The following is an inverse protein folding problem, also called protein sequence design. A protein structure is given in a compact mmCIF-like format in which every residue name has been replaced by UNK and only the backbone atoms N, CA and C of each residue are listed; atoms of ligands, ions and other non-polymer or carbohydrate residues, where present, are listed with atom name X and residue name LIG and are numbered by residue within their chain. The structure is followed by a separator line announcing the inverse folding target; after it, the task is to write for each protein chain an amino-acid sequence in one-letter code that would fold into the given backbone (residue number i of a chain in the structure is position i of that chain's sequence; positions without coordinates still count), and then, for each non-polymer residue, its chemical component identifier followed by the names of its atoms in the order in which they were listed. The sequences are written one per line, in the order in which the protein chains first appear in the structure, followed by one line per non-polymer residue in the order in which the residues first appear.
data_IF_378960189510
#
_entry.id   IF_378960189510
#
_cell.length_a   1.000
_cell.length_b   1.000
_cell.length_c   1.000
_cell.angle_alpha   90.00
_cell.angle_beta   90.00
_cell.angle_gamma   90.00
#
_symmetry.space_group_name_H-M   'P 1'
#
loop_
_entity.id
_entity.type
_entity.pdbx_description
1 polymer ?
#
# COMPACT_ATOMS: atom_id res chain seq x y z
N UNK A 1 -3.36 33.92 3.30
CA UNK A 1 -3.56 32.84 2.47
C UNK A 1 -2.32 31.85 1.90
N UNK A 2 -2.01 30.68 2.62
CA UNK A 2 -1.24 29.89 1.49
C UNK A 2 -1.49 29.52 0.87
N UNK A 3 -1.47 29.74 -0.63
CA UNK A 3 -2.11 29.02 -1.97
C UNK A 3 -2.17 28.01 -1.95
N UNK A 4 -2.32 27.05 -1.57
CA UNK A 4 -2.30 24.98 -1.71
C UNK A 4 -2.47 24.64 -2.89
N UNK A 5 -1.47 24.14 -3.76
CA UNK A 5 -1.96 23.42 -4.63
C UNK A 5 -2.77 22.48 -5.02
N UNK A 6 -3.46 22.39 -5.70
CA UNK A 6 -4.59 21.60 -6.37
C UNK A 6 -3.76 19.83 -6.72
N UNK A 7 -4.17 18.69 -6.60
CA UNK A 7 -3.46 17.67 -6.93
C UNK A 7 -3.16 17.40 -8.58
N UNK A 8 -4.30 18.43 -9.05
CA UNK A 8 -4.43 18.76 -10.89
C UNK A 8 -3.01 19.30 -10.87
N UNK A 9 -2.97 20.66 -10.50
CA UNK A 9 -2.24 21.71 -10.69
C UNK A 9 -0.85 20.88 -10.61
N UNK A 10 -0.63 20.16 -9.25
CA UNK A 10 0.49 19.57 -8.98
C UNK A 10 1.68 18.51 -10.29
N UNK A 11 0.50 17.60 -10.62
CA UNK A 11 0.53 16.98 -11.76
C UNK A 11 1.28 17.44 -12.63
N UNK A 12 0.42 18.84 -13.14
CA UNK A 12 0.74 19.35 -14.27
C UNK A 12 2.13 20.03 -13.85
N UNK A 13 2.27 20.52 -13.08
CA UNK A 13 3.66 21.43 -12.94
C UNK A 13 4.49 20.47 -12.92
N UNK A 14 4.64 19.45 -12.13
CA UNK A 14 5.92 17.96 -12.34
C UNK A 14 5.73 16.95 -13.63
N UNK A 15 4.78 17.53 -14.39
CA UNK A 15 4.88 16.52 -15.95
C UNK A 15 6.46 16.58 -17.00
N UNK A 16 6.96 17.87 -16.43
CA UNK A 16 8.34 17.76 -16.78
C UNK A 16 9.54 17.00 -15.77
N UNK A 17 9.23 16.50 -14.82
CA UNK A 17 10.05 15.21 -14.52
C UNK A 17 10.00 13.62 -14.88
N UNK A 18 8.87 13.64 -15.57
CA UNK A 18 8.35 12.55 -16.03
C UNK A 18 9.07 12.31 -17.42
N UNK A 19 10.05 11.54 -17.43
CA UNK A 19 10.94 11.28 -18.98
C UNK A 19 9.82 10.39 -20.00
N UNK A 20 8.57 10.27 -19.71
CA UNK A 20 7.93 9.85 -21.01
C UNK A 20 6.50 9.79 -20.60
N UNK A 21 6.10 11.42 -20.46
CA UNK A 21 4.79 11.20 -20.06
C UNK A 21 3.98 11.56 -21.25
N UNK A 22 2.90 10.83 -21.51
CA UNK A 22 2.13 10.78 -22.44
C UNK A 22 0.71 11.34 -22.18
N UNK A 23 0.65 11.70 -20.81
CA UNK A 23 -0.17 12.24 -19.78
C UNK A 23 -1.40 10.92 -19.48
N UNK A 24 -1.01 9.76 -19.76
CA UNK A 24 -1.83 8.59 -19.56
C UNK A 24 -1.64 8.33 -17.94
N UNK A 25 -0.03 8.57 -17.30
CA UNK A 25 0.11 8.02 -16.05
C UNK A 25 -0.65 9.44 -15.14
N UNK A 26 -1.19 10.59 -15.63
CA UNK A 26 -1.68 11.42 -15.41
C UNK A 26 -3.03 11.47 -15.08
N UNK A 27 -3.76 10.77 -15.99
CA UNK A 27 -4.75 10.49 -16.50
C UNK A 27 -5.46 9.17 -15.66
N UNK A 28 -4.61 8.77 -15.35
CA UNK A 28 -4.45 7.12 -14.37
C UNK A 28 -4.82 7.98 -12.62
N UNK A 29 -3.84 8.61 -12.39
CA UNK A 29 -3.50 9.10 -11.28
C UNK A 29 -4.91 10.03 -10.68
N UNK A 30 -5.47 10.60 -12.06
CA UNK A 30 -6.71 11.09 -11.54
C UNK A 30 -7.90 10.29 -11.94
N UNK A 31 -8.10 9.18 -12.38
CA UNK A 31 -9.03 7.85 -12.04
C UNK A 31 -9.16 7.20 -10.91
N UNK A 32 -7.76 6.99 -10.20
CA UNK A 32 -7.50 6.64 -8.80
C UNK A 32 -8.10 7.26 -8.00
N UNK A 33 -7.64 8.30 -8.55
CA UNK A 33 -8.41 9.49 -7.47
C UNK A 33 -10.03 9.93 -7.52
N UNK A 34 -10.66 9.67 -8.17
CA UNK A 34 -11.95 10.17 -8.34
C UNK A 34 -12.44 8.48 -7.72
N UNK A 35 -12.00 7.33 -8.05
CA UNK A 35 -12.61 6.66 -7.30
C UNK A 35 -12.31 6.33 -5.48
N UNK A 36 -11.38 7.03 -5.80
CA UNK A 36 -11.22 7.08 -4.07
C UNK A 36 -12.42 7.93 -3.22
N UNK A 37 -12.57 9.12 -4.10
CA UNK A 37 -13.22 10.16 -3.57
C UNK A 37 -14.98 9.15 -3.14
N UNK A 38 -15.15 8.80 -4.41
CA UNK A 38 -16.61 7.96 -4.67
C UNK A 38 -16.43 6.78 -3.00
N UNK A 39 -15.24 6.26 -2.90
CA UNK A 39 -15.28 5.09 -1.56
C UNK A 39 -15.00 6.10 -0.46
N UNK A 40 -14.27 7.37 -0.35
CA UNK A 40 -14.39 8.21 0.80
C UNK A 40 -16.06 8.63 0.78
N UNK A 41 -17.06 8.65 0.19
CA UNK A 41 -18.08 9.34 0.36
C UNK A 41 -18.87 8.08 0.96
N UNK A 42 -19.15 6.63 0.56
CA UNK A 42 -19.66 5.86 1.30
C UNK A 42 -18.88 5.42 2.84
N UNK A 43 -17.59 5.10 2.93
CA UNK A 43 -16.87 5.02 4.16
C UNK A 43 -17.41 6.17 5.28
N UNK A 44 -17.66 6.76 4.87
CA UNK A 44 -18.24 8.01 5.86
C UNK A 44 -19.80 7.86 6.06
N UNK A 45 -20.24 7.12 5.22
CA UNK A 45 -22.01 6.72 6.06
C UNK A 45 -21.46 5.73 6.73
N UNK A 46 -20.67 4.86 7.14
CA UNK A 46 -20.95 3.69 7.34
C UNK A 46 -21.40 3.70 9.17
N UNK A 47 -23.04 2.99 8.69
CA UNK A 47 -23.59 2.63 10.33
C UNK A 47 -24.99 3.70 9.79
N UNK A 48 -25.06 4.12 8.73
CA UNK A 48 -26.30 5.09 8.28
C UNK A 48 -26.97 4.23 6.79
N UNK A 49 -26.18 3.67 5.77
CA UNK A 49 -26.37 2.82 4.90
C UNK A 49 -25.86 1.04 5.39
N UNK A 50 -26.48 0.06 4.33
CA UNK A 50 -26.26 -1.25 4.21
C UNK A 50 -24.99 -0.99 3.71
N UNK A 51 -24.34 -0.52 4.64
CA UNK A 51 -22.14 -1.27 3.89
C UNK A 51 -21.53 -1.75 4.51
N UNK A 52 -22.27 -2.03 5.93
CA UNK A 52 -21.44 -2.51 7.30
C UNK A 52 -22.00 -4.19 7.06
N UNK A 53 -21.12 -4.91 8.01
CA UNK A 53 -20.88 -6.11 8.04
C UNK A 53 -20.53 -7.63 6.90
N UNK A 54 -20.77 -8.57 6.91
CA UNK A 54 -19.93 -9.22 5.83
C UNK A 54 -20.94 -9.33 4.65
N UNK A 55 -20.54 -9.78 3.37
CA UNK A 55 -21.01 -9.64 2.50
C UNK A 55 -22.16 -11.06 1.88
N UNK A 56 -20.92 -12.11 3.01
CA UNK A 56 -21.90 -13.33 3.03
C UNK A 56 -21.37 -14.34 2.21
N UNK A 57 -20.16 -13.81 1.59
CA UNK A 57 -18.84 -14.74 0.81
C UNK A 57 -17.84 -14.47 1.28
N UNK A 58 -17.29 -15.67 0.97
CA UNK A 58 -15.73 -15.90 1.20
C UNK A 58 -14.87 -15.09 0.15
N UNK A 59 -14.02 -14.77 0.42
CA UNK A 59 -12.87 -14.63 -0.87
C UNK A 59 -12.40 -15.98 -0.69
N UNK A 60 -11.57 -16.20 -2.61
CA UNK A 60 -10.54 -16.37 -2.84
C UNK A 60 -9.65 -17.17 -1.74
N UNK A 61 -9.40 -16.55 -0.76
CA UNK A 61 -8.50 -16.50 0.25
C UNK A 61 -8.95 -17.25 1.51
N UNK A 62 -9.90 -17.64 1.52
CA UNK A 62 -11.27 -18.52 2.87
C UNK A 62 -11.44 -16.86 3.64
N UNK A 63 -11.28 -15.87 3.51
CA UNK A 63 -10.89 -14.53 4.08
C UNK A 63 -12.54 -14.27 4.08
N UNK A 64 -13.45 -13.54 4.75
CA UNK A 64 -14.77 -13.19 4.59
C UNK A 64 -14.83 -12.13 4.58
N UNK A 65 -15.56 -12.09 3.42
CA UNK A 65 -15.52 -10.30 2.54
C UNK A 65 -16.53 -9.54 3.09
N UNK A 66 -16.15 -8.48 3.73
CA UNK A 66 -17.00 -7.24 4.08
C UNK A 66 -17.73 -6.64 2.92
N UNK A 67 -19.16 -6.20 2.95
CA UNK A 67 -19.61 -5.03 1.53
C UNK A 67 -18.75 -3.96 1.22
N UNK A 68 -18.11 -3.58 2.19
CA UNK A 68 -17.44 -2.12 1.67
C UNK A 68 -16.45 -2.75 1.02
N UNK A 69 -15.58 -3.92 1.29
CA UNK A 69 -14.76 -4.28 0.16
C UNK A 69 -14.80 -4.68 -1.24
N UNK A 70 -15.98 -5.13 -1.13
CA UNK A 70 -16.90 -5.34 -2.52
C UNK A 70 -17.07 -4.65 -3.54
N UNK A 71 -17.59 -3.35 -2.37
CA UNK A 71 -17.97 -1.99 -3.57
C UNK A 71 -17.16 -1.25 -3.66
N UNK A 72 -15.95 -1.33 -2.68
CA UNK A 72 -14.72 -0.28 -3.12
C UNK A 72 -13.99 -1.06 -4.28
N UNK A 73 -14.05 -2.59 -4.38
CA UNK A 73 -13.04 -3.36 -5.43
C UNK A 73 -13.83 -3.34 -6.88
N UNK A 74 -15.51 -3.29 -6.63
CA UNK A 74 -16.15 -2.61 -7.95
C UNK A 74 -15.84 -1.01 -8.37
N UNK A 75 -16.17 0.12 -7.34
CA UNK A 75 -15.92 1.22 -7.51
C UNK A 75 -14.62 1.21 -8.58
N UNK A 76 -13.68 0.81 -8.08
CA UNK A 76 -11.75 0.77 -8.79
C UNK A 76 -11.84 0.39 -10.13
N UNK A 77 -12.51 -1.14 -10.25
CA UNK A 77 -12.39 -1.83 -10.92
C UNK A 77 -13.19 -1.46 -11.86
N UNK A 78 -14.68 -0.64 -12.17
CA UNK A 78 -15.00 0.20 -13.22
C UNK A 78 -14.77 1.51 -13.36
N UNK A 79 -13.77 1.86 -12.71
CA UNK A 79 -13.17 3.48 -12.81
C UNK A 79 -12.18 3.25 -14.16
N UNK A 80 -11.55 2.21 -13.42
CA UNK A 80 -10.11 2.16 -14.14
C UNK A 80 -10.56 1.02 -15.80
N UNK A 81 -11.39 0.57 -15.98
CA UNK A 81 -12.04 -0.22 -17.07
C UNK A 81 -12.88 0.83 -17.81
N UNK A 82 -13.29 1.89 -17.31
CA UNK A 82 -14.15 2.79 -18.16
C UNK A 82 -13.69 3.72 -18.90
N UNK A 83 -12.32 4.42 -18.26
CA UNK A 83 -11.45 5.44 -18.69
C UNK A 83 -10.46 4.90 -20.17
N UNK A 84 -10.17 3.30 -19.99
CA UNK A 84 -9.45 2.42 -20.66
C UNK A 84 -7.52 3.15 -20.85
N UNK A 85 -7.45 3.47 -19.87
CA UNK A 85 -6.09 4.08 -19.55
C UNK A 85 -5.12 2.68 -19.25
N UNK A 86 -5.88 1.59 -18.41
CA UNK A 86 -4.59 0.62 -18.33
C UNK A 86 -4.76 -0.55 -19.34
N UNK A 87 -4.09 -1.31 -19.51
CA UNK A 87 -3.92 -2.81 -20.71
C UNK A 87 -4.47 -3.73 -19.57
N UNK A 88 -4.44 -3.94 -18.14
CA UNK A 88 -4.97 -4.64 -17.09
C UNK A 88 -4.90 -4.24 -15.63
N UNK A 89 -5.52 -5.28 -14.85
CA UNK A 89 -5.62 -4.66 -13.35
C UNK A 89 -5.90 -5.96 -12.82
N UNK A 90 -4.56 -6.20 -11.29
CA UNK A 90 -5.37 -7.43 -10.61
C UNK A 90 -5.41 -6.25 -9.42
N UNK A 91 -6.38 -7.29 -8.77
CA UNK A 91 -7.02 -7.07 -7.21
C UNK A 91 -6.95 -7.73 -6.36
N UNK A 92 -6.66 -7.35 -5.41
CA UNK A 92 -6.40 -8.53 -4.22
C UNK A 92 -7.60 -9.17 -3.95
N UNK A 93 -8.81 -8.52 -4.48
CA UNK A 93 -10.19 -8.96 -4.13
C UNK A 93 -10.67 -10.18 -5.28
N UNK A 94 -9.78 -10.28 -6.41
CA UNK A 94 -10.05 -10.95 -7.68
C UNK A 94 -8.91 -12.46 -7.96
N UNK A 95 -9.42 -13.25 -8.03
CA UNK A 95 -8.78 -14.32 -8.30
C UNK A 95 -7.52 -14.32 -9.46
N UNK A 96 -7.88 -13.39 -10.05
CA UNK A 96 -6.51 -13.52 -11.57
C UNK A 96 -6.81 -11.72 -12.09
N UNK A 97 -6.08 -11.68 -12.54
CA UNK A 97 -6.10 -10.25 -13.51
C UNK A 97 -7.03 -10.05 -14.51
N UNK A 98 -7.56 -9.38 -14.54
CA UNK A 98 -8.34 -8.54 -15.73
C UNK A 98 -8.07 -7.65 -16.42
N UNK A 99 -8.08 -8.40 -17.89
CA UNK A 99 -7.79 -7.76 -18.83
C UNK A 99 -8.81 -6.54 -19.59
N UNK A 100 -8.24 -5.20 -19.18
CA UNK A 100 -9.39 -4.34 -20.21
C UNK A 100 -9.54 -4.59 -21.66
N UNK A 101 -11.04 -5.58 -22.27
CA UNK A 101 -11.11 -5.60 -23.68
C UNK A 101 -11.63 -4.52 -24.07
N UNK A 102 -11.12 -3.33 -24.97
CA UNK A 102 -11.99 -2.51 -25.16
C UNK A 102 -11.54 -2.33 -26.98
N UNK A 103 -11.58 -2.11 -27.74
CA UNK A 103 -11.41 -1.33 -29.40
C UNK A 103 -9.63 -2.03 -29.38
N UNK A 104 -9.24 -1.79 -30.35
CA UNK A 104 -7.76 -2.01 -30.57
C UNK A 104 -6.61 -0.59 -29.79
N UNK A 105 -7.20 0.10 -29.36
CA UNK A 105 -6.90 1.22 -28.97
C UNK A 105 -6.59 0.32 -27.16
N UNK A 106 -6.92 -0.02 -26.48
CA UNK A 106 -7.04 -0.77 -25.04
C UNK A 106 -5.53 -1.51 -25.22
N UNK A 107 -5.31 -2.38 -26.02
CA UNK A 107 -4.09 -3.09 -26.17
C UNK A 107 -2.84 -2.17 -26.45
N UNK A 108 -2.94 -1.15 -26.49
CA UNK A 108 -1.93 0.09 -27.11
C UNK A 108 -1.18 0.73 -25.37
N UNK A 109 -2.07 0.49 -24.31
CA UNK A 109 -1.89 1.08 -23.29
C UNK A 109 -1.19 0.45 -22.64
N UNK A 110 -0.12 1.41 -22.03
CA UNK A 110 1.45 0.85 -21.43
C UNK A 110 1.18 0.19 -19.95
N UNK A 111 0.38 0.48 -19.15
CA UNK A 111 0.31 0.59 -17.73
C UNK A 111 -0.85 -1.12 -17.43
N UNK A 112 -0.48 -1.97 -16.52
CA UNK A 112 -1.50 -2.49 -15.33
C UNK A 112 -0.89 -1.97 -14.15
N UNK A 113 -2.09 -1.99 -12.97
CA UNK A 113 -2.11 -1.39 -11.76
C UNK A 113 -2.99 -2.58 -10.99
N UNK A 114 -2.13 -2.75 -10.15
CA UNK A 114 -2.61 -3.35 -8.70
C UNK A 114 -2.79 -2.76 -7.82
N UNK A 115 -3.57 -3.72 -6.93
CA UNK A 115 -4.27 -2.59 -6.62
C UNK A 115 -5.19 -3.59 -4.77
N UNK A 116 -4.88 -3.12 -3.48
CA UNK A 116 -5.31 -3.50 -2.67
C UNK A 116 -6.94 -2.30 -2.39
N UNK A 117 -8.24 -2.66 -2.77
CA UNK A 117 -8.91 -1.75 -2.73
C UNK A 117 -9.32 -1.48 -1.17
N UNK A 118 -9.77 -2.26 -0.53
CA UNK A 118 -9.69 -1.60 0.98
C UNK A 118 -8.54 -2.59 2.19
N UNK A 119 -7.64 -2.09 3.01
CA UNK A 119 -6.54 -2.21 3.37
C UNK A 119 -7.62 -1.85 4.59
N UNK A 120 -7.41 -3.21 5.70
CA UNK A 120 -8.01 -2.97 6.98
C UNK A 120 -9.32 -3.24 7.07
N UNK A 121 -10.16 -4.04 6.28
CA UNK A 121 -11.51 -4.03 6.53
C UNK A 121 -12.28 -4.44 7.03
N UNK A 122 -11.82 -5.16 8.30
CA UNK A 122 -11.82 -5.88 9.85
C UNK A 122 -12.36 -4.92 10.63
N UNK A 123 -11.47 -3.05 10.17
CA UNK A 123 -11.69 -1.92 11.15
C UNK A 123 -13.04 -1.45 10.62
N UNK A 124 -13.39 -1.57 9.52
CA UNK A 124 -14.78 -0.86 9.25
C UNK A 124 -15.94 -0.84 10.46
N UNK A 125 -16.46 -1.69 10.91
CA UNK A 125 -17.35 -1.97 11.74
C UNK A 125 -17.19 -1.60 13.18
N UNK A 126 -16.29 -1.85 13.65
CA UNK A 126 -15.47 -0.18 14.46
C UNK A 126 -15.05 0.56 14.72
N UNK A 127 -14.93 1.39 13.35
CA UNK A 127 -14.73 3.03 12.76
C UNK A 127 -13.44 3.14 12.91
N UNK A 128 -12.47 2.03 12.99
CA UNK A 128 -11.01 2.27 12.53
C UNK A 128 -10.52 2.61 11.59
N UNK A 129 -9.61 3.61 11.21
CA UNK A 129 -9.33 4.06 9.78
C UNK A 129 -9.18 2.99 8.58
N UNK A 130 -9.66 2.86 7.67
CA UNK A 130 -9.33 1.89 6.38
C UNK A 130 -8.23 2.72 5.45
N UNK A 131 -7.88 2.09 4.00
CA UNK A 131 -7.14 2.53 3.17
C UNK A 131 -7.31 1.71 1.63
N UNK A 132 -7.30 2.21 1.18
CA UNK A 132 -6.58 2.01 -0.30
C UNK A 132 -4.81 1.69 -0.69
N UNK A 133 -4.78 0.97 -1.15
CA UNK A 133 -3.27 1.06 -1.50
C UNK A 133 -3.09 0.58 -3.18
N UNK A 134 -2.50 1.32 -3.76
CA UNK A 134 -2.46 0.61 -5.55
C UNK A 134 -0.41 0.94 -5.84
N UNK A 135 -0.22 0.14 -6.46
CA UNK A 135 0.53 0.13 -7.56
C UNK A 135 0.90 0.41 -9.06
N UNK A 136 1.21 0.85 -9.70
CA UNK A 136 1.35 1.16 -11.21
C UNK A 136 2.80 0.73 -12.08
N UNK A 137 2.53 -0.78 -12.67
CA UNK A 137 3.61 -1.27 -13.31
C UNK A 137 3.86 -0.68 -15.00
N UNK A 138 4.43 -0.64 -15.84
CA UNK A 138 4.95 -0.40 -17.58
C UNK A 138 4.88 -1.98 -17.58
N UNK A 139 3.89 -2.11 -18.57
CA UNK A 139 3.71 -3.63 -19.16
C UNK A 139 5.24 -4.07 -19.88
N UNK A 140 5.58 -4.97 -19.69
CA UNK A 140 6.51 -5.99 -20.08
C UNK A 140 6.18 -6.97 -21.78
N UNK A 141 5.49 -7.20 -22.08
CA UNK A 141 4.74 -7.54 -23.22
C UNK A 141 4.21 -6.23 -23.91
N UNK A 142 4.67 -6.77 -25.86
CA UNK A 142 4.54 -5.61 -26.37
C UNK A 142 3.27 -5.14 -26.67
N UNK A 143 2.95 -3.70 -27.23
CA UNK A 143 1.59 -3.15 -27.27
C UNK A 143 1.00 -3.55 -28.46
N UNK A 144 -0.13 -3.51 -28.05
CA UNK A 144 -0.96 -4.10 -29.28
C UNK A 144 -1.09 -6.16 -28.94
N UNK A 145 -0.79 -6.29 -28.09
CA UNK A 145 -0.81 -7.89 -27.52
C UNK A 145 -1.61 -8.10 -26.67
N UNK A 146 -2.58 -9.10 -26.14
CA UNK A 146 -3.30 -9.16 -25.00
C UNK A 146 -2.23 -9.30 -23.75
N UNK A 147 -2.45 -8.96 -22.63
CA UNK A 147 -1.81 -8.51 -21.50
C UNK A 147 -1.84 -9.99 -20.61
N UNK A 148 -0.29 -10.14 -20.10
CA UNK A 148 0.08 -11.61 -19.41
C UNK A 148 0.06 -11.75 -17.98
N UNK A 149 0.32 -12.47 -17.61
CA UNK A 149 0.50 -12.66 -16.04
C UNK A 149 1.82 -11.87 -15.70
N UNK A 150 2.78 -12.26 -16.60
CA UNK A 150 4.16 -11.50 -16.47
C UNK A 150 4.07 -10.15 -16.65
N UNK A 151 3.25 -8.95 -17.19
CA UNK A 151 2.93 -8.15 -16.96
C UNK A 151 2.72 -7.38 -15.40
N UNK A 152 1.83 -8.40 -14.84
CA UNK A 152 1.97 -7.95 -13.06
C UNK A 152 2.93 -8.65 -12.34
N UNK A 153 3.51 -9.57 -12.75
CA UNK A 153 4.50 -10.76 -11.77
C UNK A 153 5.98 -9.64 -11.85
N UNK A 154 6.37 -8.80 -11.69
CA UNK A 154 7.16 -7.82 -11.39
C UNK A 154 8.02 -7.69 -10.33
N UNK A 155 9.21 -7.04 -10.53
CA UNK A 155 9.81 -6.95 -9.19
C UNK A 155 9.25 -5.49 -8.29
N UNK A 156 9.26 -5.11 -7.18
CA UNK A 156 8.93 -3.93 -6.71
C UNK A 156 9.50 -2.62 -7.30
N UNK A 157 10.54 -2.64 -7.66
CA UNK A 157 11.68 -1.51 -8.34
C UNK A 157 11.23 -1.56 -9.42
N UNK A 158 10.33 -2.08 -10.12
CA UNK A 158 10.04 -1.56 -11.30
C UNK A 158 8.65 -0.53 -11.25
N UNK A 159 8.21 -0.26 -10.31
CA UNK A 159 7.24 0.79 -9.88
C UNK A 159 7.62 1.77 -10.70
N UNK A 160 6.28 2.58 -11.69
CA UNK A 160 6.47 4.15 -11.98
C UNK A 160 5.69 4.58 -11.16
N UNK A 161 4.96 4.29 -10.25
CA UNK A 161 3.58 4.91 -9.49
C UNK A 161 3.33 3.91 -8.52
N UNK A 162 3.37 4.51 -7.05
CA UNK A 162 2.96 3.41 -6.04
C UNK A 162 2.24 4.70 -5.26
N UNK A 163 1.01 4.34 -4.48
CA UNK A 163 0.58 5.19 -3.51
C UNK A 163 -0.63 4.49 -2.60
N UNK A 164 -1.25 5.01 -1.78
CA UNK A 164 -2.07 4.84 -0.44
C UNK A 164 -2.86 5.80 -0.32
N UNK A 165 -4.12 5.51 0.09
CA UNK A 165 -5.38 6.64 0.30
C UNK A 165 -5.89 6.55 1.89
N UNK A 166 -5.69 6.82 2.64
CA UNK A 166 -6.16 6.80 4.11
C UNK A 166 -7.53 7.64 4.13
N UNK A 167 -8.61 6.61 4.83
CA UNK A 167 -9.72 7.19 5.15
C UNK A 167 -10.00 7.03 6.73
N UNK A 168 -9.39 8.61 7.15
CA UNK A 168 -9.30 8.92 9.02
C UNK A 168 -9.92 9.94 8.65
N UNK A 169 -9.85 10.62 10.17
CA UNK A 169 -9.74 11.96 10.45
C UNK A 169 -10.03 12.48 9.49
N UNK A 170 -8.98 12.68 8.69
CA UNK A 170 -9.24 13.06 7.29
C UNK A 170 -8.99 12.41 5.93
N UNK A 171 -9.59 12.24 4.77
CA UNK A 171 -8.64 11.79 3.55
C UNK A 171 -7.54 12.26 2.95
N UNK A 172 -6.95 11.45 3.28
CA UNK A 172 -5.33 11.69 2.80
C UNK A 172 -4.73 10.69 1.13
N UNK A 173 -4.37 11.67 0.04
CA UNK A 173 -4.25 10.73 -0.52
C UNK A 173 -2.50 10.73 -0.41
N UNK A 174 -1.39 9.82 -0.55
CA UNK A 174 0.38 10.13 -0.57
C UNK A 174 0.67 9.15 -2.06
N UNK A 175 1.12 9.58 -2.97
CA UNK A 175 1.99 8.77 -3.74
C UNK A 175 3.19 9.53 -4.21
N UNK A 176 4.10 8.55 -4.57
CA UNK A 176 4.97 8.49 -5.66
C UNK A 176 5.07 8.12 -7.26
N UNK A 177 5.97 9.18 -7.57
CA UNK A 177 6.43 8.63 -8.90
C UNK A 177 7.81 8.10 -9.48
N UNK A 178 8.59 8.10 -8.36
CA UNK A 178 10.27 7.81 -8.05
C UNK A 178 10.56 8.66 -7.92
N UNK A 179 10.49 10.25 -7.26
CA UNK A 179 10.47 11.31 -7.28
C UNK A 179 10.45 12.06 -5.58
N UNK A 180 10.52 11.32 -4.87
CA UNK A 180 10.10 11.61 -3.71
C UNK A 180 8.77 11.40 -3.23
N UNK A 181 7.90 11.61 -2.02
CA UNK A 181 6.72 10.87 -1.76
C UNK A 181 5.62 12.57 -1.20
N UNK A 182 4.52 12.31 -1.70
CA UNK A 182 3.66 13.59 -1.64
C UNK A 182 2.52 13.64 -0.93
N UNK A 183 1.65 14.25 0.24
CA UNK A 183 0.58 13.63 0.36
C UNK A 183 -0.34 15.33 0.48
N UNK A 184 -1.64 14.50 -0.02
CA UNK A 184 -2.97 15.49 -0.17
C UNK A 184 -4.06 15.37 0.97
N UNK A 185 -4.87 15.91 1.10
CA UNK A 185 -5.40 16.15 1.67
C UNK A 185 -6.99 16.61 0.92
N UNK A 186 -7.82 15.83 1.19
CA UNK A 186 -9.42 15.69 0.63
C UNK A 186 -9.81 17.24 1.26
N UNK A 187 -10.68 17.94 0.85
CA UNK A 187 -11.40 18.94 1.11
C UNK A 187 -12.88 18.40 0.53
N UNK A 188 -13.57 17.46 1.56
CA UNK A 188 -14.63 16.83 1.07
C UNK A 188 -15.76 18.04 0.80
N UNK A 189 -15.97 19.31 1.21
CA UNK A 189 -17.19 20.33 1.03
C UNK A 189 -16.79 20.71 -0.79
N UNK A 190 -15.61 20.50 -0.95
CA UNK A 190 -15.52 20.67 -2.43
C UNK A 190 -14.99 19.67 -3.15
N UNK A 191 -14.63 18.24 -3.47
CA UNK A 191 -14.12 17.52 -3.43
C UNK A 191 -12.63 17.75 -4.13
N UNK A 192 -11.98 17.81 -3.38
CA UNK A 192 -10.55 18.89 -4.28
C UNK A 192 -9.69 18.48 -3.49
N UNK A 193 -8.41 17.74 -3.48
CA UNK A 193 -7.28 16.77 -3.05
C UNK A 193 -6.18 18.38 -2.88
N UNK A 194 -6.06 18.89 -1.66
CA UNK A 194 -4.98 20.22 -1.94
C UNK A 194 -3.58 19.00 -1.63
N UNK A 195 -2.22 19.83 -2.08
CA UNK A 195 -0.99 19.57 -1.15
C UNK A 195 -0.65 19.97 -0.29
N UNK A 196 -0.97 18.75 1.18
CA UNK A 196 -1.08 19.30 2.57
C UNK A 196 0.55 19.32 3.15
N UNK A 197 1.00 18.13 2.39
CA UNK A 197 1.99 16.99 3.06
C UNK A 197 3.08 17.26 1.92
N UNK A 198 3.93 18.21 1.36
CA UNK A 198 5.07 18.00 0.34
C UNK A 198 6.26 17.82 1.00
N UNK A 199 6.95 16.69 -0.26
CA UNK A 199 8.38 15.97 -0.06
C UNK A 199 7.85 15.19 1.75
N UNK A 200 7.50 14.47 1.93
CA UNK A 200 6.97 13.59 3.03
C UNK A 200 8.42 12.71 3.06
N UNK A 201 9.04 12.48 4.28
CA UNK A 201 10.18 11.92 4.77
C UNK A 201 9.81 11.06 5.76
N UNK A 202 10.23 9.87 5.84
CA UNK A 202 10.94 9.29 7.25
C UNK A 202 11.63 10.06 8.23
N UNK A 203 11.32 9.88 9.49
CA UNK A 203 12.66 10.51 10.61
C UNK A 203 13.72 9.01 10.27
N UNK A 204 15.06 9.24 10.35
CA UNK A 204 16.26 8.42 10.20
C UNK A 204 16.27 7.01 11.34
N UNK A 205 15.29 7.64 12.21
CA UNK A 205 15.26 6.58 13.45
C UNK A 205 13.97 7.22 14.04
N UNK A 206 13.71 6.42 14.95
CA UNK A 206 12.04 6.73 15.74
C UNK A 206 11.96 6.10 17.18
N UNK A 207 10.92 6.18 17.53
CA UNK A 207 10.55 5.57 18.93
C UNK A 207 8.84 5.42 18.95
N UNK A 208 8.23 4.41 17.70
CA UNK A 208 7.24 3.66 17.53
C UNK A 208 7.70 2.25 17.27
N UNK A 209 7.02 1.43 17.53
CA UNK A 209 7.03 0.00 16.76
C UNK A 209 5.68 -0.72 17.11
N UNK A 210 5.29 -0.87 15.61
CA UNK A 210 3.60 -1.15 15.17
C UNK A 210 3.82 -2.85 14.86
N UNK A 211 3.27 -3.89 15.96
CA UNK A 211 3.15 -5.33 15.87
C UNK A 211 1.81 -6.04 16.36
N UNK A 212 1.31 -7.00 16.42
CA UNK A 212 0.32 -7.44 17.14
C UNK A 212 0.76 -8.49 17.80
N UNK A 213 1.33 -7.69 18.93
CA UNK A 213 2.23 -8.67 19.80
C UNK A 213 1.28 -9.68 20.89
N UNK A 214 -0.14 -9.91 20.43
CA UNK A 214 -0.97 -11.12 21.18
C UNK A 214 -0.55 -12.24 20.24
N UNK A 215 0.43 -12.34 18.80
CA UNK A 215 1.11 -13.38 18.67
C UNK A 215 2.69 -13.39 18.68
N UNK A 216 2.95 -12.93 20.04
CA UNK A 216 3.95 -13.13 20.09
C UNK A 216 4.96 -14.51 20.65
N UNK A 217 3.93 -15.20 21.02
CA UNK A 217 4.46 -16.96 20.83
C UNK A 217 4.46 -17.41 20.09
N UNK A 218 4.24 -16.97 19.30
CA UNK A 218 4.38 -17.60 17.90
C UNK A 218 5.35 -16.83 16.58
N UNK A 219 6.16 -15.84 16.61
CA UNK A 219 7.01 -15.37 16.31
C UNK A 219 8.43 -16.02 16.41
N UNK A 220 8.93 -15.54 15.62
CA UNK A 220 10.74 -16.42 15.02
C UNK A 220 11.43 -15.54 16.39
N UNK A 221 12.26 -16.27 16.67
CA UNK A 221 13.33 -15.47 18.18
C UNK A 221 13.86 -14.31 17.76
N UNK A 222 14.51 -13.99 16.39
CA UNK A 222 14.95 -12.90 16.27
C UNK A 222 13.74 -11.66 16.28
N UNK A 223 12.79 -11.92 15.63
CA UNK A 223 11.39 -11.11 16.37
C UNK A 223 11.20 -10.40 17.60
N UNK A 224 11.02 -11.86 18.74
CA UNK A 224 10.90 -11.48 20.14
C UNK A 224 12.30 -10.65 20.75
N UNK A 225 13.78 -11.20 20.30
CA UNK A 225 14.91 -10.41 21.33
C UNK A 225 14.66 -8.99 20.43
N UNK A 226 14.40 -8.43 19.15
CA UNK A 226 14.16 -7.38 18.67
C UNK A 226 12.78 -6.35 19.28
N UNK A 227 11.98 -7.41 20.08
CA UNK A 227 10.73 -6.81 20.79
C UNK A 227 11.18 -6.04 22.39
N UNK A 228 12.44 -7.49 22.90
CA UNK A 228 12.37 -6.94 23.93
C UNK A 228 13.42 -5.84 24.15
N UNK A 229 14.79 -5.74 23.01
CA UNK A 229 15.43 -4.55 22.34
C UNK A 229 14.58 -3.42 22.75
N UNK A 230 13.91 -3.12 22.01
CA UNK A 230 12.66 -2.18 21.83
C UNK A 230 11.72 -1.38 23.59
N UNK A 231 11.63 -2.80 24.23
CA UNK A 231 11.08 -2.95 25.69
C UNK A 231 11.92 -2.26 26.39
N UNK A 232 13.84 -2.33 26.34
CA UNK A 232 14.33 -2.23 27.15
C UNK A 232 15.04 -0.92 27.80
N UNK A 233 14.90 -0.66 29.14
CA UNK A 233 15.23 1.27 29.63
C UNK A 233 16.77 0.94 29.41
N UNK A 234 16.58 1.86 28.38
CA UNK A 234 17.92 2.49 28.14
C UNK A 234 18.13 3.94 27.33
N UNK A 235 19.20 4.73 27.06
CA UNK A 235 19.39 6.15 26.50
C UNK A 235 18.33 6.60 25.54
N UNK A 236 17.35 5.90 24.35
CA UNK A 236 16.93 6.00 23.71
C UNK A 236 15.07 5.20 23.78
N UNK A 237 15.28 4.30 24.81
CA UNK A 237 14.35 3.04 25.27
C UNK A 237 13.81 3.26 26.48
N UNK A 238 12.47 2.59 26.66
CA UNK A 238 12.02 2.05 25.68
C UNK A 238 10.68 2.72 24.81
N UNK A 239 10.97 1.89 23.46
CA UNK A 239 9.88 2.80 22.22
C UNK A 239 8.50 2.13 22.78
N UNK A 240 7.51 3.09 21.97
CA UNK A 240 6.23 3.21 22.78
C UNK A 240 5.75 2.56 21.13
N UNK A 241 5.06 1.40 21.83
CA UNK A 241 4.30 0.21 21.29
C UNK A 241 2.57 0.98 20.64
N UNK A 242 2.81 1.04 19.40
CA UNK A 242 1.75 1.60 18.92
C UNK A 242 0.92 0.95 17.56
N UNK A 243 -0.17 -0.08 17.69
CA UNK A 243 -0.25 -0.80 16.67
C UNK A 243 -1.85 -0.65 16.49
N UNK A 244 -2.77 -0.37 15.12
CA UNK A 244 -3.69 0.09 14.97
C UNK A 244 -4.48 -1.08 14.15
N UNK A 245 -3.74 -2.01 13.54
CA UNK A 245 -4.21 -3.17 12.78
C UNK A 245 -4.51 -2.85 11.51
N UNK A 246 -4.57 -1.74 10.82
CA UNK A 246 -4.68 -0.97 9.44
C UNK A 246 -3.29 -0.99 9.18
N UNK A 247 -2.63 -1.65 7.77
CA UNK A 247 -1.04 -1.27 7.49
C UNK A 247 -1.04 -0.12 6.89
N UNK A 248 -2.04 0.53 5.96
CA UNK A 248 -2.21 1.94 5.57
C UNK A 248 -1.81 2.78 7.34
N UNK A 249 -3.05 2.73 7.87
CA UNK A 249 -2.54 3.78 9.21
C UNK A 249 -1.70 4.02 9.64
N UNK A 250 -1.00 2.79 10.12
CA UNK A 250 0.08 2.42 11.13
C UNK A 250 1.26 3.38 9.97
N UNK A 251 1.03 2.48 8.97
CA UNK A 251 2.30 2.93 8.11
C UNK A 251 2.49 4.30 7.67
N UNK A 252 1.02 5.49 7.94
CA UNK A 252 1.04 6.53 7.33
C UNK A 252 1.67 7.36 8.98
N UNK A 253 1.16 6.89 9.99
CA UNK A 253 1.78 7.31 11.15
C UNK A 253 3.07 7.48 11.58
N UNK A 254 3.57 6.07 10.93
CA UNK A 254 5.01 5.65 11.44
C UNK A 254 6.04 6.93 10.04
N UNK A 255 5.39 6.77 9.40
CA UNK A 255 5.70 7.79 8.20
C UNK A 255 6.37 9.01 8.60
N UNK A 256 5.52 9.55 9.42
CA UNK A 256 5.25 11.09 10.00
C UNK A 256 5.94 11.26 11.11
N UNK A 257 5.89 10.43 11.96
CA UNK A 257 6.74 10.21 13.56
C UNK A 257 8.02 9.43 13.62
N UNK A 258 8.31 8.95 12.42
CA UNK A 258 9.23 8.27 12.67
C UNK A 258 8.59 6.35 13.53
N UNK A 259 9.07 5.44 13.07
CA UNK A 259 8.93 4.59 13.40
C UNK A 259 9.02 3.18 12.82
N UNK A 260 8.96 1.73 12.76
CA UNK A 260 9.05 0.88 12.62
C UNK A 260 7.31 0.00 12.45
N UNK A 261 7.14 -0.23 11.70
CA UNK A 261 5.78 -1.50 11.66
C UNK A 261 6.19 -2.94 11.36
N UNK A 262 5.86 -3.91 11.56
CA UNK A 262 6.58 -4.78 11.77
C UNK A 262 5.26 -6.13 11.36
N UNK A 263 5.31 -6.84 10.91
CA UNK A 263 4.30 -8.15 10.05
C UNK A 263 5.40 -9.26 9.95
N UNK A 264 6.18 -10.11 10.84
CA UNK A 264 6.92 -11.00 10.61
C UNK A 264 5.84 -12.51 10.23
N UNK A 265 6.75 -13.06 9.69
CA UNK A 265 5.85 -14.74 9.74
C UNK A 265 5.40 -15.05 11.45
N UNK A 266 5.13 -16.12 11.33
CA UNK A 266 4.52 -16.89 12.64
C UNK A 266 4.36 -18.06 12.44
N UNK A 267 4.26 -19.13 13.44
CA UNK A 267 3.69 -20.29 13.37
C UNK A 267 2.59 -20.37 12.57
N UNK A 268 1.17 -19.46 13.10
CA UNK A 268 0.67 -20.13 11.82
C UNK A 268 0.66 -19.32 10.32
N UNK A 269 1.54 -18.52 10.26
CA UNK A 269 1.89 -17.74 8.91
C UNK A 269 3.10 -17.91 8.24
N UNK A 270 3.39 -19.36 8.28
CA UNK A 270 5.08 -19.12 7.64
C UNK A 270 5.37 -18.12 6.47
N UNK A 271 4.79 -18.28 5.83
CA UNK A 271 4.97 -17.10 4.62
C UNK A 271 5.07 -15.92 4.65
N UNK A 272 4.20 -15.30 5.94
CA UNK A 272 3.66 -13.95 6.29
C UNK A 272 2.67 -13.83 5.73
N UNK A 273 1.94 -12.92 6.50
CA UNK A 273 0.00 -12.45 5.78
C UNK A 273 0.38 -11.59 4.97
N UNK A 274 0.79 -10.69 4.56
CA UNK A 274 0.84 -9.63 3.86
C UNK A 274 1.08 -9.90 2.56
N UNK A 275 0.53 -9.36 1.10
CA UNK A 275 0.64 -9.93 -0.21
C UNK A 275 2.02 -8.78 -0.15
N UNK A 276 2.45 -9.58 -1.29
CA UNK A 276 3.84 -9.18 -2.04
C UNK A 276 3.32 -8.08 -2.91
N UNK A 277 2.77 -7.97 -3.58
CA UNK A 277 2.47 -7.17 -5.04
C UNK A 277 1.51 -6.02 -4.58
N UNK A 278 0.20 -6.61 -3.78
CA UNK A 278 -0.80 -5.68 -3.22
C UNK A 278 -0.29 -4.37 -2.27
N UNK A 279 -0.07 -4.56 -1.24
CA UNK A 279 0.74 -4.00 -0.37
C UNK A 279 2.09 -3.89 0.09
N UNK A 280 2.59 -5.12 0.05
CA UNK A 280 4.58 -4.96 0.36
C UNK A 280 5.11 -3.80 -0.64
N UNK A 281 4.78 -4.08 -1.68
CA UNK A 281 5.37 -3.60 -2.99
C UNK A 281 5.34 -2.09 -2.85
N UNK A 282 4.22 -1.28 -2.92
CA UNK A 282 3.48 0.03 -2.95
C UNK A 282 4.08 0.52 -1.58
N UNK A 283 3.87 -0.11 -0.44
CA UNK A 283 4.68 0.68 0.65
C UNK A 283 5.51 0.84 0.82
N UNK A 284 6.89 -0.35 0.67
CA UNK A 284 8.03 -0.54 0.17
C UNK A 284 8.72 0.65 -0.74
N UNK A 285 7.96 0.73 -2.20
CA UNK A 285 8.53 1.99 -3.32
C UNK A 285 8.08 3.26 -1.99
N UNK A 286 7.02 3.07 -1.38
CA UNK A 286 6.96 4.63 -0.93
C UNK A 286 7.94 4.90 0.14
N UNK A 287 8.12 4.17 1.21
CA UNK A 287 9.06 3.96 1.97
C UNK A 287 10.26 4.72 1.78
N UNK A 288 11.01 3.65 0.80
CA UNK A 288 12.39 4.39 0.21
C UNK A 288 12.26 5.38 -0.52
N UNK A 289 11.30 5.99 -1.27
CA UNK A 289 11.25 7.46 -1.79
C UNK A 289 11.30 8.42 -0.56
N UNK A 290 10.76 8.15 0.59
CA UNK A 290 10.89 8.80 1.63
C UNK A 290 11.60 8.40 2.47
N UNK A 291 12.86 8.09 2.15
CA UNK A 291 14.11 7.63 2.52
C UNK A 291 14.25 6.81 4.22
N UNK A 292 13.21 5.75 4.36
CA UNK A 292 13.39 4.61 4.89
C UNK A 292 13.54 3.86 4.30
N UNK A 293 13.20 2.65 5.12
CA UNK A 293 13.82 1.02 4.47
C UNK A 293 12.41 -0.04 4.43
N UNK A 294 12.20 -0.80 3.69
CA UNK A 294 11.41 -1.92 3.72
C UNK A 294 12.31 -3.20 3.20
N UNK A 295 12.15 -4.28 4.22
CA UNK A 295 12.47 -5.47 4.12
C UNK A 295 11.64 -7.06 4.63
N UNK A 296 11.71 -7.65 4.29
CA UNK A 296 10.98 -9.20 5.02
C UNK A 296 11.93 -9.72 6.05
N UNK A 297 12.92 -9.10 6.61
CA UNK A 297 13.44 -9.36 7.40
C UNK A 297 14.89 -9.60 7.40
N UNK A 298 14.89 -9.89 5.96
CA UNK A 298 16.62 -10.32 5.78
C UNK A 298 17.17 -10.23 4.29
N UNK A 299 15.62 -9.91 3.22
CA UNK A 299 16.03 -9.03 1.79
C UNK A 299 15.31 -7.88 1.74
N UNK A 300 15.80 -6.95 0.58
CA UNK A 300 14.76 -6.22 0.34
C UNK A 300 13.79 -6.26 -0.25
N UNK A 301 12.35 -6.01 -0.05
CA UNK A 301 11.17 -6.24 -0.26
C UNK A 301 11.54 -6.02 -2.19
N UNK A 302 11.64 -4.56 -2.25
CA UNK A 302 11.61 -4.54 -4.13
C UNK A 302 12.77 -5.31 -4.83
N UNK A 303 13.27 -5.98 -4.63
CA UNK A 303 14.17 -7.28 -4.60
C UNK A 303 13.72 -8.47 -4.84
N UNK A 304 12.62 -8.84 -4.62
CA UNK A 304 11.59 -9.84 -4.35
C UNK A 304 11.19 -10.21 -5.66
N UNK A 305 11.63 -11.20 -6.43
CA UNK A 305 11.06 -11.25 -7.59
C UNK A 305 9.63 -12.59 -7.02
N UNK A 306 8.18 -11.86 -7.56
CA UNK A 306 6.94 -12.48 -7.74
C UNK A 306 6.77 -13.44 -8.73
N UNK A 307 6.17 -14.77 -8.03
CA UNK A 307 5.80 -16.03 -8.38
C UNK A 307 4.70 -16.10 -9.10
N UNK A 308 3.63 -15.44 -7.96
CA UNK A 308 2.29 -15.54 -8.00
C UNK A 308 1.97 -14.13 -7.52
N UNK A 309 0.31 -14.06 -8.28
CA UNK A 309 -0.67 -12.77 -7.67
C UNK A 309 -0.79 -12.48 -5.88
N UNK A 310 -1.03 -13.67 -5.45
CA UNK A 310 -1.26 -13.37 -4.43
C UNK A 310 -0.24 -13.58 -3.31
N UNK A 311 1.08 -13.42 -3.99
CA UNK A 311 2.44 -14.13 -2.75
C UNK A 311 2.26 -13.25 -1.55
N UNK A 312 2.35 -14.45 -0.49
CA UNK A 312 2.54 -13.67 1.01
C UNK A 312 4.67 -13.50 1.26
N UNK A 313 4.70 -12.72 1.82
CA UNK A 313 5.87 -11.99 2.87
C UNK A 313 5.81 -11.73 3.75
N UNK A 314 6.68 -11.64 4.99
CA UNK A 314 6.67 -11.05 5.98
C UNK A 314 7.19 -9.59 5.58
N UNK A 315 7.02 -8.68 6.69
CA UNK A 315 7.02 -6.96 6.05
C UNK A 315 7.61 -6.41 7.50
N UNK A 316 9.04 -5.61 7.06
CA UNK A 316 9.40 -4.73 7.96
C UNK A 316 9.72 -3.74 7.79
N UNK A 317 9.10 -2.64 8.08
CA UNK A 317 9.08 -1.56 7.34
C UNK A 317 8.74 -0.01 8.14
N UNK A 318 10.07 1.14 7.86
CA UNK A 318 10.04 1.94 8.68
C UNK A 318 11.29 2.76 8.60
N UNK A 319 11.09 3.82 9.69
CA UNK A 319 12.66 4.49 10.14
C UNK A 319 13.93 3.66 9.46
N UNK A 320 14.70 3.90 8.66
CA UNK A 320 16.00 2.86 8.11
C UNK A 320 16.62 2.63 9.21
N UNK A 321 17.26 2.94 10.30
CA UNK A 321 17.76 2.76 11.31
C UNK A 321 17.24 1.43 12.16
N UNK A 322 15.48 1.66 11.90
CA UNK A 322 15.13 0.82 12.98
C UNK A 322 15.11 -0.05 12.18
N UNK A 323 14.68 -0.38 10.81
CA UNK A 323 14.83 -1.71 9.54
C UNK A 323 15.80 -2.08 9.98
N UNK A 324 16.94 -1.48 9.87
CA UNK A 324 18.06 -2.41 9.76
C UNK A 324 19.03 -3.02 11.33
N UNK A 325 18.65 -2.21 12.31
CA UNK A 325 18.17 -2.75 13.94
C UNK A 325 17.73 -4.08 13.69
N UNK A 326 16.58 -4.27 13.26
CA UNK A 326 15.31 -5.20 13.42
C UNK A 326 16.05 -6.60 12.21
N UNK A 327 16.57 -5.87 11.31
CA UNK A 327 17.17 -7.15 10.31
C UNK A 327 18.90 -7.62 10.79
N UNK A 328 19.12 -7.31 12.24
CA UNK A 328 20.10 -7.72 12.94
C UNK A 328 20.17 -9.03 13.66
N UNK A 329 19.00 -8.28 14.12
CA UNK A 329 18.06 -9.66 15.26
C UNK A 329 17.74 -10.72 14.17
N UNK A 330 17.39 -10.67 13.23
CA UNK A 330 16.93 -11.86 12.31
C UNK A 330 18.22 -12.35 11.99
N UNK A 331 19.80 -11.27 11.40
CA UNK A 331 20.45 -11.88 11.15
C UNK A 331 20.89 -13.20 11.77
N UNK A 332 20.59 -13.32 13.49
CA UNK A 332 20.92 -14.18 14.56
C UNK A 332 20.38 -15.73 14.25
N UNK A 333 19.58 -15.44 13.70
CA UNK A 333 18.33 -17.19 13.05
C UNK A 333 18.60 -17.07 11.95
N UNK A 334 19.35 -17.47 11.13
CA UNK A 334 19.35 -17.87 9.32
C UNK A 334 18.60 -18.67 9.23
N UNK A 335 18.22 -19.91 10.22
CA UNK A 335 17.44 -20.94 9.99
C UNK A 335 15.89 -20.50 9.68
N UNK A 336 15.11 -18.91 10.15
CA UNK A 336 14.00 -18.43 10.28
C UNK A 336 13.87 -17.86 8.72
N UNK A 337 14.78 -17.90 7.71
CA UNK A 337 14.87 -17.14 6.46
C UNK A 337 14.07 -18.23 5.42
N UNK A 338 14.15 -19.37 5.71
CA UNK A 338 13.10 -20.38 4.95
C UNK A 338 11.60 -20.58 4.98
N UNK A 339 10.85 -20.13 4.42
CA UNK A 339 9.73 -19.67 4.07
C UNK A 339 9.28 -20.26 2.76
#
# INVERSE_FOLDING_TARGET
MQKHSTLGEFIIDNQKHFRYTTGELSRLINSIRLAAKVVNHEVNKAGLVDILGHAGDTNIQGEEQQKLDVYANTVFMQTLKNRQIVCGIASEEEDDFVTISGNDESNMNKYVVLIDPLDGSSNIDVNVSVGTIFSVYRRVTEPGTPVQLEDFLQEGNKQVAAGYIVYGTSTMLVYTTGHGVNGFTLNPAIGTFYLSHPAMKYPENGKIYSINEGNYIHFPQGVKDYLKYCQKEEEDRPYTSRYIGSLVSDFHRNMIKGGIYLYPTSSKAPKGKLRLLYECNPMAFLAEQAGGKASDGYKRILDIKPTELHQRVPFFCGSKKMVEVAESFMEQYPEDANY
#
